data_IF_530011482509
#
_entry.id   IF_530011482509
#
_cell.length_a   1.000
_cell.length_b   1.000
_cell.length_c   1.000
_cell.angle_alpha   90.00
_cell.angle_beta   90.00
_cell.angle_gamma   90.00
#
_symmetry.space_group_name_H-M   'P 1'
#
loop_
_entity.id
_entity.type
_entity.pdbx_description
1 polymer ?
#
# COMPACT_ATOMS: atom_id res chain seq x y z
N UNK A 1 -4.57 -22.13 0.61
CA UNK A 1 -4.76 -21.97 2.62
C UNK A 1 -5.35 -20.45 2.58
N UNK A 2 -6.76 -20.43 3.46
CA UNK A 2 -7.29 -19.45 4.13
C UNK A 2 -7.11 -18.98 4.99
N UNK A 3 -6.33 -17.93 5.56
CA UNK A 3 -6.50 -17.61 6.61
C UNK A 3 -7.65 -16.67 7.35
N UNK A 4 -8.83 -17.03 7.99
CA UNK A 4 -9.55 -16.17 8.73
C UNK A 4 -9.38 -15.28 10.14
N UNK A 5 -8.96 -14.16 10.09
CA UNK A 5 -8.70 -13.45 11.24
C UNK A 5 -10.49 -13.55 12.25
N UNK A 6 -10.14 -13.00 13.89
CA UNK A 6 -10.74 -13.06 14.43
C UNK A 6 -11.66 -11.00 14.45
N UNK A 7 -12.75 -11.30 15.04
CA UNK A 7 -13.10 -10.04 15.02
C UNK A 7 -12.78 -9.33 15.93
N UNK A 8 -12.46 -7.90 15.61
CA UNK A 8 -11.65 -6.78 16.05
C UNK A 8 -12.37 -6.32 17.01
N UNK A 9 -12.45 -6.87 18.54
CA UNK A 9 -12.92 -6.38 19.46
C UNK A 9 -11.76 -5.91 20.17
N UNK A 10 -12.35 -4.54 20.66
CA UNK A 10 -10.78 -4.03 21.67
C UNK A 10 -10.52 -5.31 22.79
N UNK A 11 -11.50 -6.06 23.23
CA UNK A 11 -10.73 -7.04 24.31
C UNK A 11 -10.09 -7.95 23.80
N UNK A 12 -10.55 -8.58 22.25
CA UNK A 12 -9.66 -9.75 21.43
C UNK A 12 -8.16 -8.94 20.44
N UNK A 13 -7.86 -7.79 20.52
CA UNK A 13 -6.89 -7.38 19.20
C UNK A 13 -5.64 -7.99 19.76
N UNK A 14 -5.06 -8.22 21.10
CA UNK A 14 -4.11 -9.01 21.82
C UNK A 14 -3.47 -9.98 20.91
N UNK A 15 -5.04 -11.08 21.20
CA UNK A 15 -5.10 -12.70 21.15
C UNK A 15 -5.17 -12.61 19.18
N UNK A 16 -5.55 -11.92 18.24
CA UNK A 16 -5.84 -11.18 17.05
C UNK A 16 -4.66 -11.76 16.49
N UNK A 17 -3.73 -10.49 17.17
CA UNK A 17 -2.42 -10.16 16.92
C UNK A 17 -1.43 -11.78 16.53
N UNK A 18 -1.69 -12.27 18.38
CA UNK A 18 -0.62 -13.19 18.94
C UNK A 18 -0.98 -14.58 17.82
N UNK A 19 -2.49 -14.48 17.08
CA UNK A 19 -2.62 -15.63 16.06
C UNK A 19 -2.43 -15.46 14.56
N UNK A 20 -2.51 -14.21 14.17
CA UNK A 20 -1.63 -13.91 12.94
C UNK A 20 0.23 -13.93 13.01
N UNK A 21 0.22 -13.10 14.09
CA UNK A 21 1.57 -13.96 14.09
C UNK A 21 2.21 -15.37 13.82
N UNK A 22 1.58 -16.18 15.17
CA UNK A 22 1.89 -17.65 15.19
C UNK A 22 1.39 -18.16 13.40
N UNK A 23 0.68 -17.65 12.84
CA UNK A 23 0.29 -18.02 11.28
C UNK A 23 1.05 -17.66 10.64
N UNK A 24 1.46 -16.36 10.22
CA UNK A 24 2.49 -15.76 9.64
C UNK A 24 4.10 -16.71 9.55
N UNK A 25 4.03 -16.87 10.93
CA UNK A 25 5.79 -18.27 11.20
C UNK A 25 5.77 -19.33 10.56
N UNK A 26 4.82 -20.20 10.50
CA UNK A 26 4.14 -21.10 9.77
C UNK A 26 4.42 -21.25 8.48
N UNK A 27 4.54 -20.12 7.75
CA UNK A 27 4.68 -19.90 6.56
C UNK A 27 5.60 -20.39 5.52
N UNK A 28 5.65 -20.84 4.81
CA UNK A 28 7.06 -21.59 3.75
C UNK A 28 7.79 -20.23 2.77
N UNK A 29 8.53 -20.24 2.97
CA UNK A 29 9.19 -18.75 2.27
C UNK A 29 8.64 -18.96 0.73
N UNK A 30 8.83 -17.53 0.22
CA UNK A 30 8.18 -17.55 -0.86
C UNK A 30 6.55 -17.48 -1.15
N UNK A 31 6.01 -17.10 -0.03
CA UNK A 31 4.72 -17.57 -0.11
C UNK A 31 3.93 -15.69 -0.27
N UNK A 32 3.00 -15.83 -1.12
CA UNK A 32 2.03 -14.85 -1.40
C UNK A 32 1.29 -14.75 -0.82
N UNK A 33 0.73 -13.57 -0.02
CA UNK A 33 -0.60 -13.06 0.79
C UNK A 33 -1.46 -12.24 -0.12
N UNK A 34 -2.27 -12.80 -0.26
CA UNK A 34 -3.99 -11.60 -0.61
C UNK A 34 -4.54 -11.41 0.51
N UNK A 35 -4.44 -10.12 0.64
CA UNK A 35 -5.42 -9.22 1.80
C UNK A 35 -6.61 -8.84 1.20
N UNK A 36 -7.56 -9.21 1.77
CA UNK A 36 -9.10 -8.63 1.42
C UNK A 36 -9.14 -7.33 1.72
N UNK A 37 -8.39 -6.18 2.30
CA UNK A 37 -8.45 -4.75 1.95
C UNK A 37 -6.76 -4.49 2.52
N UNK A 38 -6.53 -3.16 2.22
CA UNK A 38 -5.08 -2.96 2.62
C UNK A 38 -4.90 -2.35 3.79
N UNK A 39 -5.93 -2.17 4.52
CA UNK A 39 -5.82 -1.94 5.83
C UNK A 39 -5.29 -3.46 6.46
N UNK A 40 -5.56 -4.84 6.00
CA UNK A 40 -5.80 -5.68 6.61
C UNK A 40 -4.46 -5.94 5.95
N UNK A 41 -3.49 -5.81 4.73
CA UNK A 41 -2.50 -5.78 4.40
C UNK A 41 -1.30 -5.02 5.01
N UNK A 42 -1.78 -3.48 5.30
CA UNK A 42 -0.79 -3.25 6.40
C UNK A 42 -0.77 -3.82 7.95
N UNK A 43 -1.49 -4.19 8.31
CA UNK A 43 -1.47 -5.10 9.60
C UNK A 43 -0.48 -5.94 9.30
N UNK A 44 -1.06 -6.77 8.32
CA UNK A 44 -0.11 -8.04 8.16
C UNK A 44 1.38 -7.79 7.95
N UNK A 45 2.37 -6.22 7.17
CA UNK A 45 3.21 -6.11 7.01
C UNK A 45 3.43 -5.40 8.76
N UNK A 46 2.68 -4.44 9.31
CA UNK A 46 3.14 -4.45 10.49
C UNK A 46 3.89 -5.54 11.43
N UNK A 47 2.85 -7.15 11.31
CA UNK A 47 3.43 -8.39 12.40
C UNK A 47 4.98 -8.49 12.13
N UNK A 48 5.18 -8.82 10.03
CA UNK A 48 6.26 -9.03 9.64
C UNK A 48 7.32 -8.49 10.05
N UNK A 49 7.23 -7.07 10.14
CA UNK A 49 8.07 -6.12 10.47
C UNK A 49 8.09 -6.40 12.30
N UNK A 50 7.51 -6.50 13.21
CA UNK A 50 7.76 -6.82 14.62
C UNK A 50 8.10 -8.36 14.48
N UNK A 51 8.24 -9.66 14.21
CA UNK A 51 8.20 -10.47 13.62
C UNK A 51 9.82 -10.56 12.72
N UNK A 52 10.31 -9.68 12.17
CA UNK A 52 12.13 -9.54 11.16
C UNK A 52 11.30 -10.84 10.30
N UNK A 53 10.50 -10.52 9.83
CA UNK A 53 9.87 -11.88 8.81
C UNK A 53 10.25 -10.90 7.07
N UNK A 54 11.89 -11.32 6.28
CA UNK A 54 11.09 -10.48 5.02
C UNK A 54 10.21 -10.16 4.48
N UNK A 55 9.68 -8.96 3.78
CA UNK A 55 8.68 -8.62 2.87
C UNK A 55 9.50 -8.05 2.08
N UNK A 56 9.51 -8.23 0.46
CA UNK A 56 8.84 -9.33 -0.06
C UNK A 56 10.06 -10.95 -0.30
N UNK A 57 11.03 -10.77 0.40
CA UNK A 57 11.87 -11.86 -0.05
C UNK A 57 11.39 -13.21 0.65
N UNK A 58 10.97 -13.56 2.17
CA UNK A 58 10.38 -14.69 2.64
C UNK A 58 8.87 -14.59 2.05
N UNK A 59 8.35 -13.25 2.61
CA UNK A 59 6.50 -13.40 2.14
C UNK A 59 6.47 -12.41 1.50
N UNK A 60 5.16 -12.46 0.16
CA UNK A 60 4.98 -11.41 -0.33
C UNK A 60 3.18 -10.90 -0.15
N UNK A 61 3.15 -9.77 0.08
CA UNK A 61 1.77 -9.05 0.07
C UNK A 61 1.19 -8.39 -0.16
N UNK A 62 -0.06 -8.61 -1.02
CA UNK A 62 -0.94 -7.64 -1.84
C UNK A 62 -2.19 -7.76 -1.19
N UNK A 63 -2.67 -5.81 -1.35
CA UNK A 63 -3.75 -5.23 -0.79
C UNK A 63 -5.05 -5.05 -2.05
N UNK A 64 -6.10 -5.02 -1.21
CA UNK A 64 -7.01 -4.39 -2.47
C UNK A 64 -7.63 -3.29 -1.70
N UNK A 65 -8.39 -2.24 -2.59
CA UNK A 65 -8.35 -1.02 -2.05
C UNK A 65 -7.73 0.27 -3.31
N UNK A 66 -6.65 -0.02 -3.00
CA UNK A 66 -5.69 1.15 -3.26
C UNK A 66 -6.16 2.44 -2.20
N UNK A 67 -5.81 2.33 -1.05
CA UNK A 67 -6.42 3.32 -0.35
C UNK A 67 -4.63 4.37 -0.35
N UNK A 68 -5.27 5.30 -0.55
CA UNK A 68 -4.20 6.34 -0.34
C UNK A 68 -3.22 7.21 1.02
N UNK A 69 -4.21 6.93 2.23
CA UNK A 69 -3.37 6.46 3.68
C UNK A 69 -2.76 5.60 3.94
N UNK A 70 -2.91 4.41 3.28
CA UNK A 70 -1.92 2.91 3.74
C UNK A 70 -0.82 2.96 3.23
N UNK A 71 -0.64 3.89 1.95
CA UNK A 71 0.48 3.94 1.43
C UNK A 71 1.86 5.29 1.94
N UNK A 72 1.31 5.71 3.10
CA UNK A 72 1.80 6.71 4.01
C UNK A 72 2.30 6.29 4.98
N UNK A 73 1.28 5.20 6.01
CA UNK A 73 1.10 4.53 6.71
C UNK A 73 2.20 2.89 6.91
N UNK A 74 2.59 2.55 5.40
CA UNK A 74 3.33 1.80 5.50
C UNK A 74 4.75 1.70 5.21
N UNK A 75 5.71 0.96 6.13
CA UNK A 75 6.69 1.29 5.41
C UNK A 75 7.66 0.42 4.77
N UNK A 76 6.89 -0.67 4.26
CA UNK A 76 7.16 -1.34 3.23
C UNK A 76 6.09 -0.90 2.06
N UNK A 77 6.72 -0.71 0.53
CA UNK A 77 5.55 -0.40 0.12
C UNK A 77 4.78 -1.65 -0.67
N UNK A 78 3.38 -1.36 -0.43
CA UNK A 78 2.41 -2.26 -0.91
C UNK A 78 1.37 -2.17 -2.32
N UNK A 79 1.76 -3.25 -2.80
CA UNK A 79 1.20 -3.50 -3.89
C UNK A 79 -0.69 -3.68 -3.86
N UNK A 80 -1.28 -3.08 -4.55
CA UNK A 80 -2.79 -3.10 -4.14
C UNK A 80 -3.57 -2.98 -5.59
N UNK A 81 -4.61 -3.37 -5.43
CA UNK A 81 -5.41 -3.92 -6.39
C UNK A 81 -6.64 -3.10 -6.45
N UNK A 82 -6.39 -1.25 -7.56
CA UNK A 82 -7.78 -0.79 -7.13
C UNK A 82 -9.14 -1.05 -7.49
N UNK A 83 -10.29 -1.06 -7.24
CA UNK A 83 -11.63 -1.47 -7.50
C UNK A 83 -12.38 -0.82 -8.10
N UNK A 84 -12.02 0.47 -8.62
CA UNK A 84 -12.71 1.88 -9.46
C UNK A 84 -13.93 1.56 -8.77
N UNK A 85 -13.76 2.01 -7.22
CA UNK A 85 -15.27 2.66 -6.08
C UNK A 85 -15.67 4.17 -7.12
N UNK A 86 -14.33 4.94 -7.22
CA UNK A 86 -14.81 6.33 -7.87
C UNK A 86 -16.22 6.12 -8.86
N UNK A 87 -15.61 5.44 -10.08
CA UNK A 87 -16.04 5.19 -11.67
C UNK A 87 -17.04 4.36 -11.14
N UNK A 88 -17.40 3.41 -10.35
CA UNK A 88 -18.73 2.38 -9.84
C UNK A 88 -19.39 3.36 -9.39
N UNK A 89 -19.42 4.44 -8.14
CA UNK A 89 -19.82 5.37 -7.85
C UNK A 89 -20.87 6.35 -8.85
N UNK A 90 -19.61 6.93 -10.23
CA UNK A 90 -20.28 7.55 -11.16
C UNK A 90 -21.43 7.06 -12.17
N UNK A 91 -21.19 5.97 -12.49
CA UNK A 91 -21.75 4.94 -13.21
C UNK A 91 -23.12 5.08 -12.16
N UNK A 92 -23.23 4.42 -11.32
CA UNK A 92 -24.26 4.11 -10.29
C UNK A 92 -25.20 5.68 -10.39
N UNK A 93 -24.68 6.84 -10.02
CA UNK A 93 -25.10 8.37 -9.81
C UNK A 93 -25.91 8.04 -11.07
N UNK A 94 -25.20 8.06 -12.68
CA UNK A 94 -26.00 8.48 -13.76
C UNK A 94 -27.14 7.81 -14.03
N UNK A 95 -26.77 6.45 -13.64
CA UNK A 95 -27.91 5.35 -13.80
C UNK A 95 -29.04 5.88 -13.06
N UNK A 96 -28.84 6.26 -11.76
CA UNK A 96 -29.65 6.96 -10.89
C UNK A 96 -30.83 7.75 -10.91
N UNK A 97 -30.16 8.98 -11.72
CA UNK A 97 -30.39 9.79 -12.27
C UNK A 97 -31.48 9.60 -13.76
N UNK A 98 -31.26 8.89 -14.20
CA UNK A 98 -32.11 8.35 -15.87
C UNK A 98 -33.10 8.16 -15.12
N UNK A 99 -33.50 6.36 -14.05
CA UNK A 99 -34.08 6.36 -13.46
C UNK A 99 -35.51 7.17 -13.21
N UNK A 100 -34.99 8.15 -12.08
CA UNK A 100 -35.84 9.71 -11.44
C UNK A 100 -36.56 10.35 -12.73
N UNK A 101 -35.66 10.44 -13.80
CA UNK A 101 -35.99 11.19 -15.26
C UNK A 101 -36.98 10.35 -16.08
N UNK A 102 -37.63 9.00 -15.22
CA UNK A 102 -38.58 7.54 -16.00
C UNK A 102 -38.34 7.12 -17.28
N UNK A 103 -36.45 7.49 -17.60
CA UNK A 103 -36.16 6.74 -18.63
C UNK A 103 -36.64 5.15 -18.44
N UNK A 104 -36.87 4.51 -19.16
CA UNK A 104 -37.38 2.73 -19.82
C UNK A 104 -35.77 2.53 -19.95
N UNK A 105 -35.35 1.89 -19.12
CA UNK A 105 -33.75 0.97 -18.91
C UNK A 105 -33.96 0.05 -19.14
N UNK A 106 -33.11 -1.27 -20.07
CA UNK A 106 -32.82 -2.07 -19.50
C UNK A 106 -32.20 -2.85 -18.51
N UNK A 107 -32.27 -3.72 -17.42
CA UNK A 107 -31.75 -4.06 -16.02
C UNK A 107 -29.91 -4.22 -16.93
N UNK A 108 -29.18 -3.16 -16.68
CA UNK A 108 -27.45 -3.24 -16.79
C UNK A 108 -26.58 -3.47 -15.64
N UNK A 109 -26.09 -4.36 -16.20
CA UNK A 109 -24.91 -4.78 -15.60
C UNK A 109 -23.71 -4.32 -16.11
N UNK A 110 -23.31 -3.27 -15.56
CA UNK A 110 -21.83 -2.34 -15.12
C UNK A 110 -20.41 -2.66 -14.94
N UNK A 111 -19.59 -3.58 -15.22
CA UNK A 111 -18.62 -4.11 -15.15
C UNK A 111 -17.29 -3.15 -15.56
N UNK A 112 -17.00 -2.44 -13.95
CA UNK A 112 -16.00 -1.66 -14.03
C UNK A 112 -14.24 -2.64 -13.70
N UNK A 113 -13.61 -2.56 -14.53
CA UNK A 113 -12.09 -3.00 -14.41
C UNK A 113 -11.46 -3.20 -13.17
N UNK A 114 -10.81 -3.85 -12.52
CA UNK A 114 -9.69 -3.35 -11.60
C UNK A 114 -8.78 -3.14 -12.17
N UNK A 115 -7.95 -2.41 -11.69
CA UNK A 115 -6.41 -2.03 -12.12
C UNK A 115 -5.60 -2.31 -11.13
N UNK A 116 -4.62 -2.98 -11.44
CA UNK A 116 -3.83 -3.32 -10.57
C UNK A 116 -2.63 -2.26 -10.38
N UNK A 117 -2.05 -1.48 -9.24
CA UNK A 117 -1.16 -0.86 -8.96
C UNK A 117 -0.18 -1.53 -7.69
N UNK A 118 0.89 -1.90 -8.74
CA UNK A 118 2.66 -2.23 -8.29
C UNK A 118 3.11 -1.00 -8.09
N UNK A 119 3.84 -1.23 -6.97
CA UNK A 119 5.54 -0.40 -7.25
C UNK A 119 5.47 -1.58 -7.63
N UNK A 120 5.94 -1.62 -9.25
CA UNK A 120 6.77 -2.68 -9.64
C UNK A 120 8.14 -2.30 -10.14
N UNK A 121 8.76 -0.78 -10.08
CA UNK A 121 9.91 -0.43 -10.90
C UNK A 121 10.82 -0.17 -9.73
N UNK A 122 11.93 -1.78 -9.81
CA UNK A 122 13.22 -1.74 -8.87
C UNK A 122 13.69 -0.41 -8.23
N UNK A 123 14.02 0.45 -9.53
CA UNK A 123 14.38 1.98 -8.90
C UNK A 123 13.88 2.45 -8.30
N UNK A 124 12.18 2.56 -8.04
CA UNK A 124 11.76 3.44 -7.48
C UNK A 124 11.75 3.21 -5.54
N UNK A 125 11.33 1.57 -5.55
CA UNK A 125 11.05 0.81 -4.26
C UNK A 125 12.83 0.85 -4.12
N UNK A 126 13.85 0.92 -4.51
CA UNK A 126 14.81 0.91 -4.00
C UNK A 126 15.32 2.37 -3.29
N UNK A 127 14.59 3.50 -4.01
CA UNK A 127 14.51 4.84 -3.78
C UNK A 127 14.04 5.08 -2.88
N UNK A 128 12.61 4.32 -2.50
CA UNK A 128 11.82 4.88 -1.10
C UNK A 128 12.69 3.87 -0.07
N UNK A 129 12.84 2.70 0.17
CA UNK A 129 13.54 2.33 0.69
C UNK A 129 15.22 2.75 1.11
N UNK A 130 15.58 3.55 0.56
CA UNK A 130 17.13 4.62 0.64
C UNK A 130 16.10 5.78 1.93
N UNK A 131 15.36 6.72 1.23
CA UNK A 131 14.56 7.44 1.74
C UNK A 131 14.41 7.52 3.21
N UNK A 132 13.57 6.19 3.62
CA UNK A 132 13.12 5.67 4.89
C UNK A 132 14.33 5.50 5.87
N UNK A 133 14.99 4.64 5.43
CA UNK A 133 16.55 4.61 6.31
C UNK A 133 17.32 5.49 6.67
N UNK A 134 16.93 6.23 5.75
CA UNK A 134 18.50 7.48 6.11
C UNK A 134 17.59 9.39 5.84
N UNK A 135 16.64 9.44 6.05
CA UNK A 135 15.23 10.59 5.87
C UNK A 135 16.03 11.42 7.07
N UNK A 136 16.40 11.10 8.37
CA UNK A 136 16.55 11.51 9.36
C UNK A 136 18.21 12.01 9.65
N UNK A 137 18.75 11.63 8.68
CA UNK A 137 20.73 11.75 8.36
C UNK A 137 20.35 13.22 7.61
N UNK A 138 19.58 13.76 6.90
CA UNK A 138 19.53 15.10 6.42
C UNK A 138 19.47 14.48 5.19
N UNK A 139 19.57 13.55 4.36
CA UNK A 139 20.16 13.02 2.78
C UNK A 139 19.11 14.53 2.01
N UNK A 140 20.18 14.33 0.60
CA UNK A 140 19.70 15.15 -0.46
C UNK A 140 19.25 13.99 -1.44
N UNK A 141 18.20 14.54 -2.36
CA UNK A 141 17.99 13.82 -3.48
C UNK A 141 19.01 13.33 -4.39
N UNK A 142 20.63 13.80 -4.48
CA UNK A 142 21.66 13.10 -5.05
C UNK A 142 21.84 12.26 -4.75
N UNK A 143 21.72 11.92 -3.29
CA UNK A 143 22.25 10.59 -2.39
C UNK A 143 21.51 9.43 -2.56
N UNK A 144 20.08 9.91 -2.92
CA UNK A 144 19.11 8.73 -4.00
C UNK A 144 19.57 8.67 -4.94
N UNK A 145 19.88 9.32 -6.19
CA UNK A 145 20.44 8.67 -6.98
C UNK A 145 21.57 7.78 -7.12
N UNK A 146 22.05 8.32 -6.16
CA UNK A 146 23.77 7.75 -6.26
C UNK A 146 23.39 6.01 -5.75
N UNK A 147 22.47 6.16 -4.88
CA UNK A 147 22.18 4.81 -4.45
C UNK A 147 21.31 3.91 -5.18
N UNK A 148 20.87 4.47 -6.27
CA UNK A 148 19.48 3.88 -6.83
C UNK A 148 20.47 3.30 -8.38
N UNK A 149 21.67 4.48 -8.50
CA UNK A 149 22.45 4.35 -9.78
C UNK A 149 21.66 4.65 -10.93
N UNK A 150 20.79 5.27 -11.32
CA UNK A 150 20.00 5.87 -12.67
C UNK A 150 20.11 7.57 -12.54
N UNK A 151 19.88 8.31 -13.68
CA UNK A 151 19.67 9.86 -13.69
C UNK A 151 18.14 10.34 -13.16
N UNK A 152 18.70 11.67 -12.89
CA UNK A 152 17.76 12.40 -12.08
C UNK A 152 16.35 12.30 -12.79
N UNK A 153 16.43 13.01 -14.00
CA UNK A 153 15.09 13.15 -14.90
C UNK A 153 14.74 12.11 -14.92
N UNK A 154 15.39 10.33 -15.01
CA UNK A 154 14.47 8.85 -15.22
C UNK A 154 14.05 9.05 -13.89
N UNK A 155 14.59 8.97 -12.63
CA UNK A 155 13.70 8.73 -11.50
C UNK A 155 13.13 9.55 -10.88
N UNK A 156 13.09 10.86 -11.15
CA UNK A 156 12.22 11.52 -11.22
C UNK A 156 10.76 11.25 -11.65
N UNK A 157 10.86 11.03 -12.99
CA UNK A 157 9.64 10.19 -13.75
C UNK A 157 9.17 9.70 -13.08
N UNK A 158 9.83 8.19 -12.84
CA UNK A 158 8.90 7.19 -12.32
C UNK A 158 8.38 7.00 -11.20
N UNK A 159 9.52 7.71 -10.12
CA UNK A 159 8.92 8.16 -9.08
C UNK A 159 7.60 8.87 -8.92
N UNK A 160 7.36 10.16 -9.47
CA UNK A 160 6.32 10.48 -9.63
C UNK A 160 5.10 10.10 -10.40
N UNK A 161 5.58 9.33 -11.29
CA UNK A 161 4.54 8.44 -12.25
C UNK A 161 3.64 7.02 -11.39
N UNK A 162 4.67 6.66 -9.97
CA UNK A 162 4.13 5.02 -9.57
C UNK A 162 4.15 6.06 -8.26
N UNK A 163 4.49 6.71 -7.44
CA UNK A 163 4.14 6.82 -6.24
C UNK A 163 3.36 8.49 -5.77
N UNK A 164 3.21 9.64 -7.13
CA UNK A 164 2.32 10.15 -7.43
C UNK A 164 3.08 12.11 -6.65
N UNK A 165 4.35 11.84 -6.11
CA UNK A 165 4.79 12.73 -5.01
C UNK A 165 6.12 12.71 -6.10
N UNK A 166 6.88 13.35 -5.59
CA UNK A 166 8.55 13.88 -5.94
C UNK A 166 9.41 13.04 -4.71
N UNK A 167 10.80 12.93 -4.74
CA UNK A 167 11.54 12.62 -4.25
C UNK A 167 11.65 12.90 -2.95
N UNK A 168 11.85 14.42 -3.47
CA UNK A 168 11.89 15.97 -2.31
C UNK A 168 10.95 15.86 -1.40
N UNK A 169 10.11 15.63 -1.71
CA UNK A 169 8.56 15.60 -1.14
C UNK A 169 8.27 14.33 0.17
N UNK A 170 8.84 13.25 -0.77
CA UNK A 170 8.96 12.03 0.38
C UNK A 170 9.84 11.96 1.41
N UNK A 171 11.59 13.07 0.81
CA UNK A 171 12.42 13.05 1.86
C UNK A 171 11.68 13.89 3.24
N UNK A 172 10.84 14.96 2.94
CA UNK A 172 10.89 15.88 4.01
C UNK A 172 9.58 15.26 4.72
N UNK A 173 8.76 14.60 4.35
CA UNK A 173 7.53 13.69 5.07
C UNK A 173 7.63 12.62 5.58
N UNK A 174 8.83 11.89 4.97
CA UNK A 174 9.62 10.99 6.32
C UNK A 174 10.29 11.59 7.51
N UNK A 175 10.81 12.95 7.28
CA UNK A 175 11.22 13.95 8.42
C UNK A 175 10.90 14.19 9.56
N UNK A 176 9.30 14.74 8.92
CA UNK A 176 8.17 14.97 9.63
C UNK A 176 7.69 13.72 10.45
N UNK A 177 7.50 12.50 9.33
CA UNK A 177 6.69 11.87 10.84
C UNK A 177 7.95 11.25 11.75
N UNK A 178 8.95 11.23 11.28
CA UNK A 178 9.57 10.79 12.39
C UNK A 178 10.28 11.78 13.63
N UNK A 179 9.72 12.82 13.38
CA UNK A 179 10.08 14.13 14.41
C UNK A 179 8.74 13.61 15.08
N UNK A 180 7.38 13.65 14.61
CA UNK A 180 6.17 13.44 15.61
C UNK A 180 6.45 12.02 16.29
N UNK A 181 7.07 11.10 15.33
CA UNK A 181 7.61 9.73 16.25
C UNK A 181 8.00 10.19 17.65
N UNK A 182 9.06 10.96 17.96
CA UNK A 182 10.25 11.77 18.75
C UNK A 182 9.78 12.32 19.62
N UNK A 183 8.02 13.43 19.40
CA UNK A 183 7.60 14.19 20.51
C UNK A 183 6.43 12.99 21.37
N UNK A 184 6.04 11.97 20.84
CA UNK A 184 5.37 11.21 21.84
C UNK A 184 5.71 10.24 22.84
#
# INVERSE_FOLDING_TARGET
MVYQGLETAPENWQHAQNRLADWLQTLPPQTGIIAVTDARARHILQVCEHLHIPVPEKLCVIGIDNEELTRYLSRVALSSVAQGARQMGYQAAKLLHRLLDKEEMPLQRILVPPVYRSLTDPAVIQAMHYIRNHACKGIKVDQVLDAVGISRSNLEKRFKEEVGETIHAMIHAEKLEKARSLLI
#
